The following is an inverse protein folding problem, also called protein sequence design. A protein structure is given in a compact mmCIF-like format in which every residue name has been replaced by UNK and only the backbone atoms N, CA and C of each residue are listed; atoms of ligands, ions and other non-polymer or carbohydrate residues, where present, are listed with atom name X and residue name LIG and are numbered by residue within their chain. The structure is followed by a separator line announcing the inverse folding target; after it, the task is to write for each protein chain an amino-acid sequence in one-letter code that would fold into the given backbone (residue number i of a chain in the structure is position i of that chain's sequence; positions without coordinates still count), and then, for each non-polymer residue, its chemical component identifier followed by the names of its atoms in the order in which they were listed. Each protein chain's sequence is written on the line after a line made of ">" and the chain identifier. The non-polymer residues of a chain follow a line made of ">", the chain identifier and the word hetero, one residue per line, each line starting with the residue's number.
data_IF_467332175062
#
_entry.id   IF_467332175062
#
_cell.length_a   1.000
_cell.length_b   1.000
_cell.length_c   1.000
_cell.angle_alpha   90.00
_cell.angle_beta   90.00
_cell.angle_gamma   90.00
#
_symmetry.space_group_name_H-M   'P 1'
#
loop_
_entity.id
_entity.type
_entity.pdbx_description
1 polymer ?
#
# COMPACT_ATOMS: atom_id res chain seq x y z
N UNK A 1 -61.37 -42.46 16.72
CA UNK A 1 -61.20 -41.29 15.54
C UNK A 1 -60.30 -40.74 15.55
N UNK A 2 -59.29 -40.07 15.66
CA UNK A 2 -58.37 -38.88 15.56
C UNK A 2 -56.85 -39.18 15.52
N UNK A 3 -56.47 -39.40 14.64
CA UNK A 3 -54.59 -39.55 13.60
C UNK A 3 -54.28 -38.09 13.86
N UNK A 4 -53.51 -38.14 14.75
CA UNK A 4 -52.19 -36.93 14.99
C UNK A 4 -51.55 -36.77 13.63
N UNK A 5 -51.83 -36.05 12.52
CA UNK A 5 -50.88 -35.78 11.67
C UNK A 5 -49.71 -34.98 12.05
N UNK A 6 -48.62 -35.36 12.34
CA UNK A 6 -47.07 -34.22 12.45
C UNK A 6 -46.69 -33.11 11.31
N UNK A 7 -46.65 -32.19 11.98
CA UNK A 7 -45.95 -31.11 11.18
C UNK A 7 -44.14 -30.96 12.01
N UNK A 8 -43.81 -31.64 10.90
CA UNK A 8 -42.02 -31.22 10.76
C UNK A 8 -41.47 -30.09 10.39
N UNK A 9 -41.77 -29.58 11.36
CA UNK A 9 -40.30 -28.21 11.21
C UNK A 9 -39.07 -28.34 10.90
N UNK A 10 -38.64 -28.63 9.69
CA UNK A 10 -37.46 -28.24 9.10
C UNK A 10 -37.05 -27.04 9.46
N UNK A 11 -36.71 -26.34 9.76
CA UNK A 11 -35.90 -25.02 9.94
C UNK A 11 -34.01 -25.75 9.42
N UNK A 12 -34.08 -25.19 8.23
CA UNK A 12 -33.14 -25.31 7.76
C UNK A 12 -32.42 -23.63 8.14
N UNK A 13 -31.51 -23.99 9.31
CA UNK A 13 -31.02 -23.07 9.59
C UNK A 13 -29.93 -23.09 8.68
N UNK A 14 -29.59 -21.67 8.45
CA UNK A 14 -28.36 -21.76 6.63
C UNK A 14 -26.92 -21.43 7.52
N UNK A 15 -26.55 -22.74 7.06
CA UNK A 15 -24.68 -23.03 7.51
C UNK A 15 -24.23 -21.62 7.29
N UNK A 16 -23.82 -21.12 8.12
CA UNK A 16 -22.32 -19.48 8.03
C UNK A 16 -21.61 -20.66 7.33
N UNK A 17 -21.02 -20.22 6.37
CA UNK A 17 -20.31 -21.03 5.63
C UNK A 17 -19.34 -19.36 6.59
N UNK A 18 -18.76 -20.00 7.31
CA UNK A 18 -17.28 -20.04 7.39
C UNK A 18 -16.37 -20.49 6.84
N UNK A 19 -16.58 -19.63 5.46
CA UNK A 19 -15.10 -19.52 4.71
C UNK A 19 -14.04 -19.25 5.60
N UNK A 20 -13.58 -19.49 6.45
CA UNK A 20 -11.95 -19.81 7.18
C UNK A 20 -11.23 -20.81 6.57
N UNK A 21 -11.17 -20.71 5.12
CA UNK A 21 -10.07 -21.70 3.98
C UNK A 21 -8.72 -20.22 4.38
N UNK A 22 -7.93 -20.83 5.09
CA UNK A 22 -6.57 -20.24 4.94
C UNK A 22 -6.07 -20.04 3.69
N UNK A 23 -6.41 -19.41 2.78
CA UNK A 23 -5.90 -18.97 1.37
C UNK A 23 -4.78 -18.09 1.76
N UNK A 24 -3.51 -18.84 1.45
CA UNK A 24 -2.35 -18.58 1.87
C UNK A 24 -2.05 -17.17 0.87
N UNK A 25 -2.31 -16.41 1.27
CA UNK A 25 -2.21 -14.53 0.76
C UNK A 25 -0.73 -14.67 -0.16
N UNK A 26 -1.52 -14.15 -1.37
CA UNK A 26 -0.08 -13.62 -2.27
C UNK A 26 0.98 -12.20 -1.93
N UNK A 27 2.28 -12.10 -1.89
CA UNK A 27 3.18 -11.95 -1.46
C UNK A 27 2.04 -10.12 -1.30
N UNK A 28 1.52 -9.60 -2.62
CA UNK A 28 1.28 -8.24 -3.05
C UNK A 28 -0.29 -8.39 -2.24
N UNK A 29 -0.95 -8.98 -1.94
CA UNK A 29 -2.23 -9.08 -1.33
C UNK A 29 -1.92 -8.74 0.60
N UNK A 30 -0.30 -9.68 0.62
CA UNK A 30 -0.04 -9.61 2.49
C UNK A 30 0.62 -8.15 2.44
N UNK A 31 1.13 -7.71 1.53
CA UNK A 31 1.53 -6.52 1.13
C UNK A 31 1.07 -4.96 1.42
N UNK A 32 -0.48 -5.35 0.66
CA UNK A 32 -1.96 -4.14 1.08
C UNK A 32 -2.39 -4.77 2.40
N UNK A 33 -2.87 -5.63 2.88
CA UNK A 33 -3.35 -5.72 4.10
C UNK A 33 -2.18 -4.95 5.37
N UNK A 34 -0.72 -4.87 5.19
CA UNK A 34 -0.45 -4.95 6.19
C UNK A 34 -0.13 -3.17 6.01
N UNK A 35 -0.44 -2.62 4.93
CA UNK A 35 -0.24 -1.09 5.18
C UNK A 35 -1.59 -0.40 5.04
N UNK A 36 -2.62 -1.89 5.38
CA UNK A 36 -3.67 -0.73 5.98
C UNK A 36 -4.30 -0.73 7.47
N UNK A 37 -5.31 0.16 7.99
CA UNK A 37 -5.51 0.66 9.35
C UNK A 37 -6.01 -0.72 9.63
N UNK A 38 -6.03 -0.91 11.25
CA UNK A 38 -6.61 -1.90 11.62
C UNK A 38 -8.06 -1.94 11.56
N UNK A 39 -9.04 -1.33 11.70
CA UNK A 39 -10.24 -0.94 12.02
C UNK A 39 -10.91 -1.22 10.06
N UNK A 40 -9.56 -0.49 9.46
CA UNK A 40 -9.98 -0.91 7.67
C UNK A 40 -10.60 -2.03 7.29
N UNK A 41 -11.78 -2.10 6.67
CA UNK A 41 -12.29 -3.21 6.06
C UNK A 41 -11.35 -3.72 4.77
N UNK A 42 -11.39 -5.14 5.16
CA UNK A 42 -10.13 -6.08 4.79
C UNK A 42 -10.49 -6.55 3.78
N UNK A 43 -11.34 -5.92 2.87
CA UNK A 43 -11.54 -6.62 1.36
C UNK A 43 -10.41 -6.51 0.51
N UNK A 44 -10.17 -7.43 -0.39
CA UNK A 44 -9.10 -7.26 -1.40
C UNK A 44 -9.98 -7.71 -3.00
N UNK A 45 -10.25 -6.41 -3.68
CA UNK A 45 -10.55 -6.84 -5.26
C UNK A 45 -9.68 -6.93 -6.07
N UNK A 46 -9.64 -7.98 -6.52
CA UNK A 46 -9.15 -9.06 -8.02
C UNK A 46 -10.24 -8.29 -9.16
N UNK A 47 -9.25 -6.77 -9.94
CA UNK A 47 -10.33 -6.54 -10.67
C UNK A 47 -9.57 -6.77 -12.10
N UNK A 48 -10.70 -6.62 -13.39
CA UNK A 48 -9.76 -6.98 -14.46
C UNK A 48 -8.17 -6.24 -14.72
N UNK A 49 -8.44 -5.07 -14.58
CA UNK A 49 -6.51 -4.73 -14.87
C UNK A 49 -5.77 -5.29 -14.04
N UNK A 50 -6.31 -5.27 -12.39
CA UNK A 50 -5.00 -6.01 -11.47
C UNK A 50 -4.84 -7.52 -11.77
N UNK A 51 -5.73 -8.27 -12.10
CA UNK A 51 -5.60 -9.88 -12.52
C UNK A 51 -4.76 -9.53 -13.85
N UNK A 52 -4.57 -9.03 -15.05
CA UNK A 52 -4.01 -8.78 -16.13
C UNK A 52 -2.69 -8.46 -15.23
N UNK A 53 -2.25 -7.53 -14.54
CA UNK A 53 -0.91 -7.50 -14.15
C UNK A 53 -0.29 -8.35 -13.37
N UNK A 54 -1.22 -9.15 -12.58
CA UNK A 54 -0.43 -10.46 -11.42
C UNK A 54 -0.57 -11.64 -13.09
N UNK A 55 -1.11 -12.01 -14.09
CA UNK A 55 -0.87 -12.47 -15.00
C UNK A 55 0.86 -12.34 -15.85
N UNK A 56 0.95 -11.05 -15.98
CA UNK A 56 2.00 -10.68 -16.92
C UNK A 56 3.29 -11.04 -15.71
N UNK A 57 2.86 -10.30 -14.28
CA UNK A 57 3.88 -10.91 -13.32
C UNK A 57 4.42 -12.58 -13.23
N UNK A 58 3.08 -13.24 -13.44
CA UNK A 58 3.50 -14.70 -13.16
C UNK A 58 3.65 -15.78 -14.41
N UNK A 59 3.40 -15.35 -15.85
CA UNK A 59 3.23 -15.97 -16.14
C UNK A 59 4.17 -15.60 -17.80
N UNK A 60 5.70 -16.95 -17.52
CA UNK A 60 6.47 -16.89 -18.00
C UNK A 60 6.25 -17.01 -19.27
N UNK A 61 5.47 -17.25 -19.92
CA UNK A 61 5.15 -17.08 -21.55
C UNK A 61 5.22 -15.70 -22.32
N UNK A 62 4.40 -14.73 -21.23
CA UNK A 62 4.92 -13.06 -20.88
C UNK A 62 5.98 -12.44 -21.42
N UNK A 63 6.99 -12.96 -20.31
CA UNK A 63 8.23 -12.47 -20.38
C UNK A 63 8.70 -12.03 -21.66
N UNK A 64 9.36 -10.93 -21.31
CA UNK A 64 10.74 -10.52 -22.80
C UNK A 64 11.69 -10.92 -22.30
N UNK A 65 11.87 -11.53 -23.50
CA UNK A 65 13.60 -12.45 -23.47
C UNK A 65 14.78 -11.03 -23.59
N UNK A 66 15.52 -11.23 -22.38
CA UNK A 66 16.61 -10.52 -22.77
C UNK A 66 18.02 -11.28 -22.49
N UNK A 67 19.00 -11.00 -23.54
CA UNK A 67 20.35 -11.22 -23.22
C UNK A 67 21.59 -11.42 -22.32
N UNK A 68 21.57 -11.96 -21.77
CA UNK A 68 22.45 -11.77 -20.39
C UNK A 68 23.77 -13.07 -20.45
N UNK A 69 25.02 -11.84 -21.42
CA UNK A 69 26.18 -12.98 -21.44
C UNK A 69 25.84 -13.72 -22.82
N UNK A 70 25.58 -15.21 -22.63
CA UNK A 70 25.57 -16.15 -23.72
C UNK A 70 24.07 -16.68 -23.57
N UNK A 71 23.33 -16.29 -22.26
CA UNK A 71 22.07 -16.97 -22.28
C UNK A 71 20.89 -15.96 -22.62
N UNK A 72 19.64 -16.34 -22.99
CA UNK A 72 18.00 -15.98 -22.82
C UNK A 72 17.50 -15.96 -21.52
N UNK A 73 17.41 -15.31 -21.61
CA UNK A 73 16.46 -14.90 -19.60
C UNK A 73 15.54 -14.27 -20.08
N UNK A 74 14.14 -15.11 -19.50
CA UNK A 74 12.98 -14.04 -19.45
C UNK A 74 12.70 -13.42 -18.68
N UNK A 75 12.06 -12.01 -18.48
CA UNK A 75 11.57 -11.18 -17.27
C UNK A 75 10.17 -10.45 -17.49
N UNK A 76 9.88 -10.29 -16.83
CA UNK A 76 8.80 -9.71 -16.69
C UNK A 76 9.17 -8.06 -17.16
N UNK A 77 7.85 -7.54 -17.78
CA UNK A 77 8.30 -6.13 -17.72
C UNK A 77 7.18 -5.24 -16.63
N UNK A 78 7.98 -5.21 -15.56
CA UNK A 78 8.17 -4.56 -14.57
C UNK A 78 7.30 -2.89 -14.61
N UNK A 79 8.18 -2.47 -15.83
CA UNK A 79 7.23 -1.39 -16.13
C UNK A 79 6.03 -0.96 -16.31
N UNK A 80 5.57 -2.24 -16.90
CA UNK A 80 4.42 -2.19 -18.05
C UNK A 80 3.23 -2.87 -16.91
N UNK A 81 3.56 -3.80 -15.93
CA UNK A 81 2.71 -4.66 -14.85
C UNK A 81 2.22 -3.08 -13.93
N UNK A 82 3.62 -2.19 -13.24
CA UNK A 82 2.98 -1.02 -12.35
C UNK A 82 2.07 -0.12 -13.11
N UNK A 83 2.59 0.07 -14.06
CA UNK A 83 1.36 0.85 -14.67
C UNK A 83 -0.13 0.29 -15.07
N UNK A 84 -0.13 -0.99 -15.14
CA UNK A 84 -1.46 -1.97 -15.14
C UNK A 84 -1.87 -1.30 -13.61
N UNK A 85 -1.16 -1.57 -12.32
CA UNK A 85 -1.77 -1.22 -11.15
C UNK A 85 -1.85 -0.14 -11.13
N UNK A 86 -1.32 0.99 -11.56
CA UNK A 86 -1.67 2.36 -11.37
C UNK A 86 -2.97 2.68 -11.81
N UNK A 87 -3.43 1.83 -13.43
CA UNK A 87 -4.94 1.78 -13.99
C UNK A 87 -5.68 1.91 -13.40
N UNK A 88 -5.53 0.46 -12.99
CA UNK A 88 -6.42 -0.63 -11.89
C UNK A 88 -7.06 0.24 -10.68
N UNK A 89 -6.22 1.25 -10.49
CA UNK A 89 -6.97 2.12 -9.17
C UNK A 89 -7.19 3.06 -9.77
N UNK A 90 -6.90 3.97 -11.34
CA UNK A 90 -7.75 5.65 -11.68
C UNK A 90 -8.79 4.80 -12.21
N UNK A 91 -9.23 3.91 -12.97
CA UNK A 91 -10.32 3.06 -13.75
C UNK A 91 -11.61 2.54 -13.01
N UNK A 92 -11.11 1.41 -11.72
CA UNK A 92 -11.44 0.72 -11.46
C UNK A 92 -11.93 1.09 -9.64
N UNK A 93 -11.43 1.84 -9.11
CA UNK A 93 -11.33 2.17 -7.91
C UNK A 93 -10.53 0.95 -6.74
N UNK A 94 -9.52 0.71 -7.63
CA UNK A 94 -8.75 -0.84 -6.56
C UNK A 94 -7.68 -0.44 -5.90
N UNK A 95 -8.04 -0.02 -5.14
CA UNK A 95 -6.93 0.69 -4.03
C UNK A 95 -5.50 -0.79 -3.63
N UNK A 96 -5.91 -1.55 -3.86
CA UNK A 96 -4.71 -3.18 -3.91
C UNK A 96 -3.95 -2.50 -5.16
N UNK A 97 -4.43 -2.10 -6.22
CA UNK A 97 -3.69 -1.80 -7.20
C UNK A 97 -2.51 -0.72 -6.99
N UNK A 98 -3.02 0.26 -6.66
CA UNK A 98 -1.92 1.23 -6.17
C UNK A 98 -1.16 0.90 -5.15
N UNK A 99 -1.44 -0.06 -3.69
CA UNK A 99 -0.41 -0.38 -2.97
C UNK A 99 0.45 -1.78 -3.47
N UNK A 100 0.31 -2.42 -4.78
CA UNK A 100 0.96 -2.79 -5.58
C UNK A 100 1.63 -2.31 -6.49
N UNK A 101 1.54 -1.36 -7.41
CA UNK A 101 2.17 -0.12 -7.30
C UNK A 101 3.77 0.22 -6.68
N UNK A 102 3.44 0.35 -5.67
CA UNK A 102 4.18 0.52 -4.36
C UNK A 102 5.16 -0.18 -3.90
N UNK A 103 4.74 -1.55 -3.86
CA UNK A 103 5.29 -2.54 -4.06
C UNK A 103 6.93 -2.24 -4.93
N UNK A 104 6.30 -2.56 -6.36
CA UNK A 104 6.56 -2.26 -7.43
C UNK A 104 7.78 -1.60 -7.48
N UNK A 105 7.38 -0.37 -7.04
CA UNK A 105 8.76 0.68 -7.24
C UNK A 105 9.79 0.74 -5.98
N UNK A 106 9.42 -0.28 -4.98
CA UNK A 106 10.29 -0.11 -4.13
C UNK A 106 11.40 -1.72 -4.13
N UNK A 107 10.44 -2.68 -5.17
CA UNK A 107 11.49 -3.79 -5.39
C UNK A 107 12.25 -3.49 -6.31
N UNK A 108 11.98 -3.05 -7.70
CA UNK A 108 12.46 -3.15 -9.12
C UNK A 108 12.90 -1.76 -9.51
N UNK A 109 12.54 -0.80 -9.24
CA UNK A 109 12.96 0.22 -9.89
C UNK A 109 14.44 0.80 -9.35
N UNK A 110 14.93 2.01 -9.82
CA UNK A 110 15.73 2.63 -9.09
C UNK A 110 15.38 3.81 -8.25
N UNK A 111 14.83 3.94 -6.82
CA UNK A 111 14.63 5.23 -6.18
C UNK A 111 15.67 6.07 -6.04
N UNK A 112 16.95 6.55 -6.72
CA UNK A 112 17.88 7.50 -7.31
C UNK A 112 17.05 7.95 -8.21
N UNK A 113 16.73 7.54 -8.88
CA UNK A 113 16.38 8.35 -10.20
C UNK A 113 15.25 9.14 -9.62
N UNK A 114 15.32 10.58 -10.19
CA UNK A 114 14.41 11.49 -9.94
C UNK A 114 13.28 11.14 -10.24
N UNK A 115 13.18 10.98 -11.59
CA UNK A 115 11.79 10.44 -12.16
C UNK A 115 11.34 9.08 -11.56
N UNK A 116 11.49 8.23 -10.75
CA UNK A 116 11.42 7.49 -10.36
C UNK A 116 10.53 7.95 -8.86
N UNK A 117 11.28 8.56 -8.61
CA UNK A 117 10.96 9.12 -6.95
C UNK A 117 9.51 10.24 -7.25
N UNK A 118 9.70 11.12 -8.30
CA UNK A 118 8.20 12.16 -8.52
C UNK A 118 7.27 10.79 -9.03
N UNK A 119 7.82 9.57 -9.96
CA UNK A 119 6.48 8.32 -10.19
C UNK A 119 5.38 8.00 -8.61
N UNK A 120 6.65 7.38 -7.64
CA UNK A 120 6.65 6.63 -6.55
C UNK A 120 5.84 7.88 -5.23
N UNK A 121 6.27 9.12 -5.22
CA UNK A 121 5.66 10.31 -4.99
C UNK A 121 3.76 10.15 -5.16
N UNK A 122 3.50 10.69 -6.38
CA UNK A 122 2.55 10.67 -6.77
C UNK A 122 1.57 9.35 -6.58
N UNK A 123 2.25 8.37 -6.14
CA UNK A 123 1.40 6.79 -5.87
C UNK A 123 1.10 7.12 -4.27
N UNK A 124 2.38 7.47 -3.68
CA UNK A 124 2.11 7.10 -2.16
C UNK A 124 0.93 8.56 -1.90
N UNK A 125 1.12 9.61 -2.34
CA UNK A 125 0.53 10.81 -2.27
C UNK A 125 -1.37 10.13 -2.46
N UNK A 126 -1.10 9.75 -3.47
CA UNK A 126 -2.66 8.72 -3.36
C UNK A 126 -3.08 7.55 -2.55
N UNK A 127 -2.42 7.05 -2.29
CA UNK A 127 -2.28 5.81 -1.20
C UNK A 127 -2.78 6.82 0.36
N UNK A 128 -1.98 7.68 0.91
CA UNK A 128 -2.15 8.62 1.88
C UNK A 128 -3.54 9.25 2.38
N UNK A 129 -4.26 9.02 0.67
CA UNK A 129 -5.77 10.21 0.44
C UNK A 129 -6.90 9.14 0.68
N UNK A 130 -6.21 7.47 0.32
CA UNK A 130 -7.49 6.62 0.64
C UNK A 130 -7.02 6.12 2.22
N UNK A 131 -6.31 6.70 3.04
CA UNK A 131 -6.21 6.75 4.46
C UNK A 131 -5.12 5.23 4.80
N UNK A 132 -4.18 5.04 3.62
CA UNK A 132 -2.96 3.47 3.84
C UNK A 132 -2.45 4.54 4.84
N UNK A 133 -1.92 3.79 5.40
CA UNK A 133 -0.56 3.58 6.68
C UNK A 133 0.41 3.82 6.00
N UNK A 134 0.73 3.35 4.66
CA UNK A 134 2.41 3.80 3.98
C UNK A 134 2.36 4.80 3.29
N UNK A 135 0.72 4.82 3.03
CA UNK A 135 0.67 5.99 2.10
C UNK A 135 1.04 7.56 3.00
N UNK A 136 0.45 7.56 4.30
CA UNK A 136 1.20 8.46 5.33
C UNK A 136 1.95 8.82 5.55
N UNK A 137 3.18 7.71 5.45
CA UNK A 137 4.83 7.81 6.25
C UNK A 137 5.29 8.19 4.83
N UNK A 138 5.09 7.26 3.52
CA UNK A 138 6.22 8.11 3.07
C UNK A 138 5.63 9.09 2.03
N UNK A 139 4.97 9.50 2.23
CA UNK A 139 4.19 10.99 1.31
C UNK A 139 4.24 11.61 2.32
N UNK A 140 4.66 11.69 3.53
CA UNK A 140 5.52 12.43 4.65
C UNK A 140 6.63 12.83 4.73
N UNK A 141 7.30 11.83 4.64
CA UNK A 141 8.81 11.76 4.38
C UNK A 141 9.51 12.57 2.94
N UNK A 142 8.68 12.89 2.23
CA UNK A 142 9.26 13.48 0.56
C UNK A 142 9.01 14.56 0.95
N UNK A 143 8.27 15.32 1.76
CA UNK A 143 8.22 16.68 2.84
C UNK A 143 9.17 16.82 3.44
N UNK A 144 9.15 16.22 4.15
CA UNK A 144 10.19 16.12 5.65
C UNK A 144 11.80 16.31 4.65
N UNK A 145 12.03 15.53 3.55
CA UNK A 145 13.74 15.45 3.40
C UNK A 145 13.76 15.82 1.83
N UNK A 146 12.49 16.66 1.46
CA UNK A 146 12.91 17.30 -0.14
C UNK A 146 13.06 16.06 -1.10
N UNK A 147 12.41 15.17 -1.25
CA UNK A 147 12.81 14.27 -2.05
C UNK A 147 11.88 14.25 -3.23
N UNK A 148 12.57 13.70 -4.48
CA UNK A 148 12.19 13.83 -6.05
C UNK A 148 11.31 15.54 -6.65
N UNK A 149 12.12 16.37 -6.11
CA UNK A 149 12.22 17.62 -6.56
C UNK A 149 11.12 18.49 -5.59
N UNK A 150 10.55 17.71 -4.57
CA UNK A 150 9.13 18.43 -3.49
C UNK A 150 10.46 19.41 -2.58
N UNK A 151 10.09 20.37 -2.30
CA UNK A 151 11.04 21.47 -1.81
C UNK A 151 10.24 20.33 -0.07
N UNK A 152 11.60 21.50 0.65
CA UNK A 152 11.52 20.43 2.22
C UNK A 152 10.41 21.26 2.68
N UNK A 153 9.16 20.62 3.21
CA UNK A 153 7.81 21.34 3.95
C UNK A 153 7.85 20.55 5.32
N UNK A 154 8.30 20.72 6.37
CA UNK A 154 8.62 19.49 7.41
C UNK A 154 6.95 19.81 8.23
N UNK A 155 5.94 21.26 8.38
CA UNK A 155 4.86 21.13 8.45
C UNK A 155 3.95 20.72 7.99
N UNK A 156 4.06 20.42 6.64
CA UNK A 156 3.24 19.69 5.47
C UNK A 156 3.54 18.18 5.97
N UNK A 157 4.60 18.05 6.12
CA UNK A 157 5.36 16.41 6.63
C UNK A 157 4.64 16.07 8.12
N UNK A 158 4.88 16.81 8.82
CA UNK A 158 4.47 16.99 9.91
C UNK A 158 2.60 16.83 10.33
N UNK A 159 2.16 17.32 9.39
CA UNK A 159 0.48 17.38 9.55
C UNK A 159 0.17 15.75 9.23
N UNK A 160 0.86 15.37 7.66
CA UNK A 160 0.67 14.25 6.87
C UNK A 160 0.51 12.72 8.01
N UNK A 161 2.00 13.16 8.71
CA UNK A 161 2.30 12.06 9.92
C UNK A 161 1.04 12.11 10.81
N UNK A 162 0.77 13.43 11.42
CA UNK A 162 -0.12 13.17 12.55
C UNK A 162 -1.69 12.93 11.99
N UNK A 163 -2.13 12.76 10.63
CA UNK A 163 -3.01 12.41 10.07
C UNK A 163 -2.94 10.96 10.25
N UNK A 164 -2.19 9.99 9.73
CA UNK A 164 -1.97 8.81 9.90
C UNK A 164 -1.77 7.78 11.17
N UNK A 165 -0.93 8.57 12.16
CA UNK A 165 -0.99 8.32 13.48
C UNK A 165 -2.27 8.33 13.87
N UNK A 166 -3.20 9.40 13.66
CA UNK A 166 -4.41 8.80 14.14
C UNK A 166 -5.44 7.28 13.76
N UNK A 167 -5.06 7.40 12.45
CA UNK A 167 -5.87 6.36 11.36
C UNK A 167 -5.11 4.62 11.96
N UNK A 168 -3.85 5.04 12.12
CA UNK A 168 -2.87 3.59 11.57
C UNK A 168 -2.25 3.08 13.48
N UNK A 169 -3.37 3.01 14.75
CA UNK A 169 -2.80 2.69 15.61
C UNK A 169 -2.02 1.88 15.84
N UNK A 170 -2.00 0.31 15.36
CA UNK A 170 -2.07 -1.08 15.57
C UNK A 170 -1.34 -1.60 14.36
N UNK A 171 -0.72 -0.77 13.16
CA UNK A 171 -0.74 -1.05 12.04
C UNK A 171 0.88 -0.81 12.35
N UNK A 172 1.62 -2.28 11.22
CA UNK A 172 3.31 -2.28 11.59
C UNK A 172 3.86 -0.78 11.48
N UNK A 173 3.14 0.38 9.88
CA UNK A 173 3.89 1.70 10.31
C UNK A 173 3.51 2.38 11.56
N UNK A 174 2.80 2.39 12.66
CA UNK A 174 2.49 2.83 13.74
C UNK A 174 3.71 3.62 14.65
N UNK A 175 4.49 2.68 14.57
CA UNK A 175 5.80 3.07 15.02
C UNK A 175 6.54 3.60 14.39
N UNK A 176 6.66 3.48 12.83
CA UNK A 176 7.57 4.17 11.73
C UNK A 176 7.03 5.51 12.13
N UNK A 177 5.92 5.70 12.11
CA UNK A 177 5.16 7.33 12.05
C UNK A 177 5.44 7.50 13.27
N UNK A 178 5.26 7.31 14.54
CA UNK A 178 5.44 7.97 15.78
C UNK A 178 6.74 8.27 15.96
N UNK A 179 8.30 7.47 15.04
CA UNK A 179 9.39 7.77 15.14
C UNK A 179 10.13 8.72 14.35
N UNK A 180 9.07 9.16 13.15
CA UNK A 180 9.32 10.21 12.24
C UNK A 180 8.58 11.69 13.20
N UNK A 181 7.41 11.32 13.84
CA UNK A 181 6.59 12.69 14.49
C UNK A 181 8.18 13.13 15.65
N UNK A 182 9.07 11.88 16.37
CA UNK A 182 9.76 12.30 17.27
C UNK A 182 10.90 12.76 16.94
N UNK A 183 11.47 12.76 15.53
CA UNK A 183 12.14 13.44 15.27
C UNK A 183 12.47 14.80 15.04
N UNK A 184 10.86 15.21 14.43
CA UNK A 184 10.65 16.69 14.03
C UNK A 184 10.35 17.25 15.49
N UNK A 185 9.91 16.87 16.31
CA UNK A 185 9.87 17.72 17.77
C UNK A 185 11.08 17.34 18.34
N UNK A 186 12.25 17.04 18.35
CA UNK A 186 13.71 16.96 18.74
C UNK A 186 14.48 18.11 17.99
N UNK A 187 13.80 17.68 17.07
CA UNK A 187 14.67 19.38 15.99
C UNK A 187 13.97 20.70 16.39
N UNK A 188 12.76 20.77 16.17
CA UNK A 188 11.94 22.28 16.95
C UNK A 188 12.42 22.16 17.80
N UNK A 189 12.92 21.45 19.27
CA UNK A 189 13.41 21.52 20.40
C UNK A 189 14.38 22.24 20.21
N UNK A 190 15.44 21.33 19.42
CA UNK A 190 16.82 21.80 19.34
C UNK A 190 17.12 22.90 18.95
N UNK A 191 16.28 23.54 17.53
CA UNK A 191 16.44 24.77 17.36
C UNK A 191 16.01 25.80 18.01
N UNK A 192 14.81 25.95 18.90
CA UNK A 192 14.50 26.95 20.23
C UNK A 192 14.77 27.13 21.08
N UNK A 193 15.88 26.30 21.21
CA UNK A 193 17.02 26.54 22.36
C UNK A 193 18.24 27.14 21.92
N UNK A 194 18.68 26.86 20.55
CA UNK A 194 19.50 27.25 20.22
C UNK A 194 18.97 28.89 19.17
N UNK A 195 18.27 29.57 19.47
CA UNK A 195 17.55 30.82 19.40
C UNK A 195 17.43 31.47 20.07
N UNK A 196 17.06 30.79 21.99
CA UNK A 196 17.11 31.65 22.90
C UNK A 196 18.92 31.71 23.35
N UNK A 197 19.15 30.88 22.98
CA UNK A 197 21.01 31.19 23.57
C UNK A 197 22.14 32.25 22.45
N UNK A 198 21.16 32.86 21.72
CA UNK A 198 22.00 33.40 20.28
C UNK A 198 21.12 35.00 21.05
N UNK A 199 20.35 35.20 21.62
CA UNK A 199 19.54 36.40 21.86
C UNK A 199 19.98 37.30 23.57
#
# INVERSE_FOLDING_TARGET
>A
MRVFLSILCVGIFSLCMADDASVKKGILEEYYFTSLPDNANKTFKKTPLYNKAIELYTDKKQYKKEKLGKALVGFPDFKQIRLLFIQSYLEEKNVAGLTSAAYFFETFEDMRSLKTQIDYFSVVTALAKEGNCKGFLESAKYFIYGKGDIAVDKKQGKSILLAGKKKCTQSIYAYQILNELNKLTAEEQAQSKNKKAKK
#
